data_IF_357230970001
#
_entry.id   IF_357230970001
#
_cell.length_a   1.000
_cell.length_b   1.000
_cell.length_c   1.000
_cell.angle_alpha   90.00
_cell.angle_beta   90.00
_cell.angle_gamma   90.00
#
_symmetry.space_group_name_H-M   'P 1'
#
loop_
_entity.id
_entity.type
_entity.pdbx_description
1 polymer ?
#
# COMPACT_ATOMS: atom_id res chain seq x y z
N UNK A 1 12.80 57.04 18.39
CA UNK A 1 14.30 56.91 19.00
C UNK A 1 13.73 55.82 20.44
N UNK A 2 14.37 54.92 20.49
CA UNK A 2 13.84 54.57 21.43
C UNK A 2 14.96 54.53 22.84
N UNK A 3 14.15 55.10 24.40
CA UNK A 3 15.36 55.23 25.16
C UNK A 3 15.90 54.68 25.76
N UNK A 4 17.13 54.91 26.07
CA UNK A 4 18.69 54.28 26.56
C UNK A 4 18.01 53.66 28.13
N UNK A 5 17.73 52.09 28.13
CA UNK A 5 17.92 52.06 29.69
C UNK A 5 18.79 51.44 30.52
N UNK A 6 18.51 52.10 31.45
CA UNK A 6 20.36 51.77 32.14
C UNK A 6 20.19 50.26 32.87
N UNK A 7 21.43 50.14 32.61
CA UNK A 7 21.88 48.78 33.30
C UNK A 7 21.49 48.38 34.46
N UNK A 8 21.53 49.36 35.11
CA UNK A 8 20.68 49.23 36.76
C UNK A 8 19.63 49.23 37.20
N UNK A 9 18.74 49.20 36.20
CA UNK A 9 17.14 49.44 36.25
C UNK A 9 16.41 47.93 36.53
N UNK A 10 16.19 47.91 38.02
CA UNK A 10 14.98 46.94 38.25
C UNK A 10 14.07 46.32 37.49
N UNK A 11 13.98 46.66 35.99
CA UNK A 11 13.46 46.22 35.31
C UNK A 11 14.68 44.89 34.16
N UNK A 12 16.33 45.84 34.24
CA UNK A 12 16.83 44.97 33.55
C UNK A 12 17.37 43.60 34.23
N UNK A 13 17.24 43.98 36.27
CA UNK A 13 17.69 42.89 36.98
C UNK A 13 16.24 42.00 37.07
N UNK A 14 15.56 42.20 36.28
CA UNK A 14 14.40 41.46 36.32
C UNK A 14 14.16 40.31 34.94
N UNK A 15 15.34 40.57 33.92
CA UNK A 15 15.46 39.75 33.21
C UNK A 15 16.95 39.10 33.05
N UNK A 16 17.68 39.28 34.25
CA UNK A 16 19.20 38.61 34.16
C UNK A 16 19.28 37.81 35.21
N UNK A 17 17.74 37.57 35.68
CA UNK A 17 17.85 36.21 35.96
C UNK A 17 17.42 35.17 34.94
N UNK A 18 18.02 34.26 34.31
CA UNK A 18 17.99 33.66 32.85
C UNK A 18 18.84 32.10 34.18
N UNK A 19 17.44 31.84 34.49
CA UNK A 19 18.39 30.68 35.48
C UNK A 19 18.88 29.60 34.45
N UNK A 20 20.34 29.33 34.34
CA UNK A 20 20.97 28.56 33.14
C UNK A 20 20.60 27.31 33.20
N UNK A 21 19.95 26.50 34.52
CA UNK A 21 19.73 24.95 34.56
C UNK A 21 18.46 25.23 33.34
N UNK A 22 17.46 26.20 33.12
CA UNK A 22 16.29 26.12 32.20
C UNK A 22 16.91 25.58 31.03
N UNK A 23 17.78 26.78 30.85
CA UNK A 23 18.49 26.23 29.32
C UNK A 23 18.90 24.97 29.55
N UNK A 24 19.77 24.38 30.39
CA UNK A 24 20.33 22.84 29.92
C UNK A 24 19.07 21.80 29.77
N UNK A 25 18.10 22.17 30.57
CA UNK A 25 16.74 20.73 30.75
C UNK A 25 15.86 21.28 29.16
N UNK A 26 16.71 21.88 28.49
CA UNK A 26 15.71 22.33 27.26
C UNK A 26 16.90 21.79 26.14
N UNK A 27 17.52 21.12 26.71
CA UNK A 27 19.04 20.32 25.56
C UNK A 27 18.66 18.94 25.86
N UNK A 28 17.56 18.58 26.46
CA UNK A 28 17.61 16.69 26.93
C UNK A 28 16.31 16.90 25.95
N UNK A 29 16.56 15.41 25.88
CA UNK A 29 15.34 14.75 24.95
C UNK A 29 13.91 14.74 25.42
N UNK A 30 13.08 15.06 24.79
CA UNK A 30 12.14 14.92 25.65
C UNK A 30 11.23 14.05 24.86
N UNK A 31 10.51 12.78 25.81
CA UNK A 31 9.74 12.16 25.51
C UNK A 31 8.73 12.17 24.68
N UNK A 32 8.49 11.84 23.14
CA UNK A 32 7.43 12.37 22.44
C UNK A 32 6.21 12.00 23.27
N UNK A 33 5.36 13.44 23.27
CA UNK A 33 4.27 13.44 23.48
C UNK A 33 4.29 14.52 24.47
N UNK A 34 4.87 14.54 25.39
CA UNK A 34 4.80 15.05 27.09
C UNK A 34 4.44 16.56 26.37
N UNK A 35 4.39 17.10 25.19
CA UNK A 35 4.41 18.44 25.38
C UNK A 35 2.96 18.96 24.98
N UNK A 36 2.11 19.08 25.92
CA UNK A 36 0.79 18.77 26.01
C UNK A 36 0.44 20.71 26.05
N UNK A 37 0.91 21.28 26.26
CA UNK A 37 0.55 22.84 26.12
C UNK A 37 0.79 23.23 24.92
N UNK A 38 2.09 22.68 24.25
CA UNK A 38 1.66 22.86 23.12
C UNK A 38 1.01 22.12 21.64
N UNK A 39 0.88 21.31 21.69
CA UNK A 39 -0.83 21.06 21.46
C UNK A 39 -1.60 21.29 21.95
N UNK A 40 -2.04 22.20 22.83
CA UNK A 40 -3.77 22.82 23.35
C UNK A 40 -3.18 24.30 22.85
N UNK A 41 -2.06 24.34 22.85
CA UNK A 41 -1.86 26.25 21.92
C UNK A 41 -2.43 26.17 20.31
N UNK A 42 -1.67 25.16 19.92
CA UNK A 42 -1.70 25.11 18.34
C UNK A 42 -3.03 24.78 18.37
N UNK A 43 -4.32 24.16 19.05
CA UNK A 43 -5.80 23.62 18.29
C UNK A 43 -6.13 24.65 19.25
N UNK A 44 -6.03 25.31 20.01
CA UNK A 44 -7.18 27.21 20.43
C UNK A 44 -6.58 27.80 19.52
N UNK A 45 -5.22 28.36 18.75
CA UNK A 45 -4.95 29.26 17.65
C UNK A 45 -5.90 28.84 16.21
N UNK A 46 -5.66 27.43 15.88
CA UNK A 46 -6.39 26.90 14.57
C UNK A 46 -8.14 27.27 15.17
N UNK A 47 -8.55 26.73 15.95
CA UNK A 47 -9.53 27.17 16.44
C UNK A 47 -10.02 28.84 16.52
N UNK A 48 -9.38 29.77 16.94
CA UNK A 48 -9.66 30.75 17.46
C UNK A 48 -9.54 31.36 15.49
N UNK A 49 -8.49 31.16 14.89
CA UNK A 49 -8.60 31.42 13.28
C UNK A 49 -10.09 30.86 12.57
N UNK A 50 -10.10 29.63 12.45
CA UNK A 50 -11.51 29.35 11.83
C UNK A 50 -12.63 30.16 12.42
N UNK A 51 -12.76 30.45 13.75
CA UNK A 51 -13.85 31.64 14.31
C UNK A 51 -13.66 32.94 13.78
N UNK A 52 -12.15 33.62 13.86
CA UNK A 52 -12.15 34.87 12.88
C UNK A 52 -12.81 34.76 11.53
N UNK A 53 -12.12 33.51 10.57
CA UNK A 53 -12.27 33.50 9.25
C UNK A 53 -14.31 33.48 9.34
N UNK A 54 -14.74 32.57 9.76
CA UNK A 54 -16.39 32.61 9.92
C UNK A 54 -16.68 33.95 10.15
N UNK A 55 -16.42 34.49 10.78
CA UNK A 55 -17.04 36.05 11.74
C UNK A 55 -16.63 36.65 10.15
N UNK A 56 -15.61 37.22 9.58
CA UNK A 56 -15.10 37.85 8.60
C UNK A 56 -16.01 37.42 7.39
N UNK A 57 -16.63 35.88 7.22
CA UNK A 57 -17.31 35.08 5.66
C UNK A 57 -18.77 36.05 6.53
N UNK A 58 -19.30 35.60 7.56
CA UNK A 58 -20.53 36.45 7.87
C UNK A 58 -20.66 37.90 7.51
N UNK A 59 -19.79 38.76 8.39
CA UNK A 59 -19.58 40.13 8.21
C UNK A 59 -19.71 39.97 5.98
N UNK A 60 -19.23 40.06 5.72
CA UNK A 60 -19.25 40.23 4.24
C UNK A 60 -20.05 39.51 3.17
N UNK A 61 -21.24 38.48 4.56
CA UNK A 61 -22.80 38.37 3.66
C UNK A 61 -23.34 39.30 4.04
N UNK A 62 -23.28 39.80 5.36
CA UNK A 62 -24.45 40.61 5.12
C UNK A 62 -24.40 42.02 4.28
N UNK A 63 -23.11 42.52 3.54
CA UNK A 63 -22.85 43.27 3.16
C UNK A 63 -23.21 43.10 1.62
N UNK A 64 -23.72 42.45 1.21
CA UNK A 64 -23.44 41.74 -0.45
C UNK A 64 -25.18 41.61 -0.91
N UNK A 65 -25.59 42.60 -0.56
CA UNK A 65 -27.15 42.24 -1.06
C UNK A 65 -27.79 43.29 -2.52
N UNK A 66 -26.53 42.89 -3.93
CA UNK A 66 -25.87 44.28 -4.16
C UNK A 66 -26.79 43.24 -5.87
N UNK A 67 -27.87 43.55 -6.11
CA UNK A 67 -29.32 42.74 -6.93
C UNK A 67 -28.62 42.49 -8.52
N UNK A 68 -28.65 41.24 -8.95
CA UNK A 68 -28.93 40.70 -10.87
C UNK A 68 -27.28 40.11 -11.35
N UNK A 69 -26.28 40.24 -10.86
CA UNK A 69 -25.70 39.94 -11.17
C UNK A 69 -24.77 38.19 -10.73
N UNK A 70 -25.37 37.90 -9.54
CA UNK A 70 -25.40 36.46 -8.26
C UNK A 70 -25.75 35.21 -8.66
N UNK A 71 -26.59 35.28 -10.11
CA UNK A 71 -27.59 34.30 -10.47
C UNK A 71 -26.28 33.34 -11.50
N UNK A 72 -26.01 34.18 -12.57
CA UNK A 72 -24.91 33.57 -13.88
C UNK A 72 -23.83 33.00 -13.26
N UNK A 73 -23.21 33.30 -11.71
CA UNK A 73 -21.91 33.31 -11.12
C UNK A 73 -22.51 32.16 -9.75
N UNK A 74 -23.56 32.14 -9.60
CA UNK A 74 -23.86 30.64 -8.44
C UNK A 74 -24.19 29.43 -9.73
N UNK A 75 -24.77 29.87 -11.10
CA UNK A 75 -24.70 28.65 -12.04
C UNK A 75 -23.30 27.96 -12.08
N UNK A 76 -22.51 29.01 -12.53
CA UNK A 76 -20.86 28.34 -12.86
C UNK A 76 -20.38 27.60 -11.21
N UNK A 77 -20.59 28.42 -10.72
CA UNK A 77 -19.47 27.85 -9.36
C UNK A 77 -20.79 26.57 -8.39
N UNK A 78 -21.10 26.32 -9.06
CA UNK A 78 -22.41 25.01 -8.82
C UNK A 78 -21.34 23.92 -9.39
N UNK A 79 -21.63 24.01 -10.73
CA UNK A 79 -21.11 23.18 -11.59
C UNK A 79 -19.58 22.86 -11.12
N UNK A 80 -18.86 23.89 -10.75
CA UNK A 80 -17.37 23.48 -10.18
C UNK A 80 -17.55 22.81 -9.25
N UNK A 81 -18.13 23.25 -8.32
CA UNK A 81 -19.13 22.26 -6.84
C UNK A 81 -19.37 21.04 -7.33
N UNK A 82 -19.95 20.53 -8.22
CA UNK A 82 -20.41 19.37 -8.75
C UNK A 82 -19.46 18.56 -9.26
N UNK A 83 -18.16 19.23 -10.13
CA UNK A 83 -17.03 19.18 -10.65
C UNK A 83 -15.92 18.50 -9.82
N UNK A 84 -15.72 19.47 -8.51
CA UNK A 84 -14.69 19.21 -8.08
C UNK A 84 -15.44 18.09 -6.74
N UNK A 85 -16.21 17.70 -6.54
CA UNK A 85 -17.11 16.24 -6.03
C UNK A 85 -16.91 15.34 -6.68
N UNK A 86 -17.47 15.19 -8.33
CA UNK A 86 -16.94 14.38 -8.84
C UNK A 86 -15.70 13.81 -8.97
N UNK A 87 -14.55 14.85 -9.45
CA UNK A 87 -13.06 14.48 -9.70
C UNK A 87 -12.77 14.25 -7.65
N UNK A 88 -12.90 14.83 -6.55
CA UNK A 88 -12.52 14.28 -5.41
C UNK A 88 -13.38 12.74 -5.26
N UNK A 89 -14.41 12.41 -6.15
CA UNK A 89 -15.12 11.02 -5.63
C UNK A 89 -14.26 10.25 -6.44
N UNK A 90 -14.12 10.42 -7.55
CA UNK A 90 -13.33 9.57 -8.84
C UNK A 90 -11.82 9.23 -8.08
N UNK A 91 -11.22 10.17 -7.93
CA UNK A 91 -9.40 10.29 -6.92
C UNK A 91 -9.38 9.50 -5.46
N UNK A 92 -11.05 9.46 -4.94
CA UNK A 92 -11.15 8.55 -3.42
C UNK A 92 -11.04 6.96 -4.16
N UNK A 93 -11.82 6.80 -5.34
CA UNK A 93 -12.37 5.70 -5.64
C UNK A 93 -11.06 5.17 -6.82
N UNK A 94 -10.68 6.06 -7.36
CA UNK A 94 -9.59 5.10 -8.41
C UNK A 94 -8.48 5.01 -7.18
N UNK A 95 -7.83 5.32 -6.42
CA UNK A 95 -7.25 4.84 -5.16
C UNK A 95 -7.65 3.54 -4.41
N UNK A 96 -8.68 3.45 -4.42
CA UNK A 96 -9.49 2.18 -4.07
C UNK A 96 -9.48 0.88 -5.29
N UNK A 97 -9.64 1.52 -6.12
CA UNK A 97 -9.81 0.64 -7.32
C UNK A 97 -7.91 0.17 -7.51
N UNK A 98 -7.11 0.85 -7.63
CA UNK A 98 -5.64 0.53 -7.64
C UNK A 98 -4.95 -0.39 -6.31
N UNK A 99 -5.60 0.25 -5.11
CA UNK A 99 -4.83 -1.31 -3.80
C UNK A 99 -5.64 -2.40 -4.30
N UNK A 100 -7.00 -2.37 -4.55
CA UNK A 100 -7.69 -3.83 -4.84
C UNK A 100 -7.16 -4.42 -6.17
N UNK A 101 -7.08 -3.96 -7.19
CA UNK A 101 -5.60 -4.26 -8.25
C UNK A 101 -4.50 -4.65 -7.79
N UNK A 102 -3.50 -4.12 -6.99
CA UNK A 102 -2.41 -4.14 -6.48
C UNK A 102 -2.54 -5.92 -5.60
N UNK A 103 -3.86 -5.58 -4.65
CA UNK A 103 -3.75 -6.56 -4.34
C UNK A 103 -4.06 -7.60 -4.67
N UNK A 104 -4.81 -7.87 -5.53
CA UNK A 104 -5.25 -9.14 -6.53
C UNK A 104 -4.22 -9.60 -6.94
N UNK A 105 -3.19 -8.89 -8.12
CA UNK A 105 -2.24 -9.19 -8.53
C UNK A 105 -1.14 -10.07 -7.02
N UNK A 106 -0.78 -9.14 -6.15
CA UNK A 106 -0.17 -9.47 -4.79
C UNK A 106 -0.29 -11.15 -4.52
N UNK A 107 -1.53 -11.04 -4.22
CA UNK A 107 -2.41 -12.55 -3.95
C UNK A 107 -2.13 -13.24 -5.37
N UNK A 108 -2.65 -13.31 -6.29
CA UNK A 108 -2.24 -14.20 -7.61
C UNK A 108 -0.62 -13.98 -7.61
N UNK A 109 0.53 -13.46 -7.90
CA UNK A 109 1.54 -13.87 -7.37
C UNK A 109 1.98 -14.26 -6.93
N UNK A 110 1.80 -14.41 -5.78
CA UNK A 110 2.38 -14.86 -4.09
C UNK A 110 1.81 -16.13 -4.56
N UNK A 111 0.50 -16.70 -4.62
CA UNK A 111 -0.17 -17.74 -4.89
C UNK A 111 0.55 -18.79 -6.00
N UNK A 112 0.46 -18.20 -7.14
CA UNK A 112 1.61 -18.74 -7.87
C UNK A 112 3.33 -18.97 -7.95
N UNK A 113 3.95 -18.16 -7.16
CA UNK A 113 4.79 -18.45 -6.91
C UNK A 113 5.01 -19.73 -5.49
N UNK A 114 4.34 -19.72 -4.63
CA UNK A 114 4.05 -21.06 -3.88
C UNK A 114 3.59 -22.15 -4.57
N UNK A 115 2.91 -21.67 -5.49
CA UNK A 115 3.13 -23.64 -6.57
C UNK A 115 3.71 -23.55 -7.53
N UNK A 116 4.43 -22.98 -7.76
CA UNK A 116 5.78 -22.54 -8.63
C UNK A 116 7.22 -23.36 -7.82
N UNK A 117 7.33 -23.01 -6.48
CA UNK A 117 8.11 -23.27 -5.47
C UNK A 117 7.92 -25.06 -5.01
N UNK A 118 6.66 -25.00 -5.02
CA UNK A 118 6.20 -26.54 -4.70
C UNK A 118 6.36 -27.77 -6.17
N UNK A 119 5.82 -27.26 -6.93
CA UNK A 119 5.99 -27.77 -8.39
C UNK A 119 7.66 -27.91 -8.14
N UNK A 120 8.55 -27.48 -7.78
CA UNK A 120 9.77 -26.83 -8.68
C UNK A 120 10.58 -28.27 -7.12
N UNK A 121 10.19 -27.77 -6.05
CA UNK A 121 10.27 -29.34 -5.18
C UNK A 121 9.95 -30.66 -5.53
N UNK A 122 8.96 -30.58 -5.79
CA UNK A 122 8.67 -31.99 -6.31
C UNK A 122 9.61 -32.74 -7.51
N UNK A 123 9.85 -31.88 -8.78
CA UNK A 123 10.69 -31.97 -9.57
C UNK A 123 11.73 -32.19 -9.39
N UNK A 124 12.41 -31.30 -8.25
CA UNK A 124 13.89 -31.79 -7.34
C UNK A 124 13.80 -33.34 -6.69
N UNK A 125 12.87 -33.46 -6.33
CA UNK A 125 12.68 -34.96 -5.00
C UNK A 125 12.47 -35.66 -6.19
N UNK A 126 11.30 -35.83 -7.47
CA UNK A 126 11.54 -37.13 -8.15
C UNK A 126 12.93 -37.29 -8.80
N UNK A 127 13.57 -35.85 -9.74
CA UNK A 127 14.77 -35.96 -10.40
C UNK A 127 15.57 -37.01 -9.06
N UNK A 128 15.89 -36.54 -8.76
CA UNK A 128 16.90 -37.24 -6.92
C UNK A 128 16.03 -38.71 -6.64
N UNK A 129 14.94 -38.90 -6.30
CA UNK A 129 14.26 -40.48 -6.65
C UNK A 129 14.60 -41.17 -7.54
N UNK A 130 14.53 -40.40 -9.14
CA UNK A 130 14.63 -41.40 -9.92
C UNK A 130 16.48 -41.61 -10.58
N UNK A 131 16.98 -40.56 -9.92
CA UNK A 131 18.89 -40.96 -10.06
C UNK A 131 19.58 -41.91 -8.91
N UNK A 132 18.48 -42.58 -7.98
CA UNK A 132 18.92 -43.33 -6.73
C UNK A 132 18.40 -44.86 -7.32
N UNK A 133 17.17 -44.48 -8.33
CA UNK A 133 16.88 -45.63 -9.03
C UNK A 133 17.47 -46.37 -10.12
N UNK A 134 18.47 -45.27 -10.94
CA UNK A 134 18.92 -45.45 -11.97
C UNK A 134 20.45 -45.57 -11.79
N UNK A 135 20.99 -45.32 -9.94
CA UNK A 135 22.15 -45.47 -9.63
C UNK A 135 22.15 -46.93 -8.79
N UNK A 136 20.65 -47.75 -8.40
CA UNK A 136 20.70 -49.10 -8.04
C UNK A 136 20.59 -49.76 -9.30
N UNK A 137 19.80 -49.75 -10.51
CA UNK A 137 19.84 -50.10 -11.34
C UNK A 137 20.75 -50.63 -12.49
N UNK A 138 21.28 -49.38 -12.52
CA UNK A 138 23.08 -49.61 -13.02
C UNK A 138 23.90 -50.68 -12.31
N UNK A 139 23.89 -50.79 -10.53
CA UNK A 139 24.70 -51.68 -9.94
C UNK A 139 23.99 -52.80 -10.65
N UNK A 140 22.82 -53.34 -10.78
CA UNK A 140 22.43 -54.54 -11.21
C UNK A 140 22.33 -54.83 -12.53
N UNK A 141 22.76 -53.73 -13.76
CA UNK A 141 22.50 -54.06 -15.25
C UNK A 141 24.16 -53.76 -15.03
N UNK A 142 25.21 -53.55 -14.28
CA UNK A 142 26.63 -53.91 -15.05
C UNK A 142 27.14 -54.92 -14.54
N UNK A 143 26.09 -55.91 -13.95
CA UNK A 143 26.22 -57.19 -13.65
C UNK A 143 25.84 -57.95 -14.84
N UNK A 144 24.91 -56.92 -15.71
CA UNK A 144 23.91 -57.87 -16.77
C UNK A 144 24.79 -57.54 -18.11
N UNK A 145 24.99 -56.67 -18.24
CA UNK A 145 25.56 -55.85 -19.49
C UNK A 145 26.86 -56.21 -19.83
N UNK A 146 28.22 -56.96 -18.96
CA UNK A 146 28.91 -57.92 -19.18
C UNK A 146 28.89 -59.17 -20.67
N UNK A 147 27.33 -59.22 -20.45
CA UNK A 147 27.55 -60.61 -21.34
C UNK A 147 26.28 -60.28 -22.82
N UNK A 148 26.32 -59.35 -23.42
CA UNK A 148 25.80 -59.05 -24.30
C UNK A 148 26.26 -57.58 -25.67
N UNK A 149 27.05 -58.09 -25.99
CA UNK A 149 27.56 -57.03 -27.18
C UNK A 149 27.16 -57.64 -28.55
N UNK A 150 26.12 -56.74 -29.30
CA UNK A 150 25.47 -56.83 -30.43
C UNK A 150 24.35 -56.42 -30.74
N UNK A 151 24.08 -55.77 -31.64
CA UNK A 151 22.26 -55.11 -32.47
C UNK A 151 22.24 -53.83 -32.33
N UNK A 152 22.81 -53.11 -32.87
CA UNK A 152 21.76 -51.82 -33.24
C UNK A 152 21.37 -52.37 -34.71
N UNK A 153 20.30 -52.06 -34.98
CA UNK A 153 20.11 -50.06 -35.56
C UNK A 153 18.19 -49.65 -35.70
N UNK A 154 17.94 -48.77 -35.45
CA UNK A 154 17.46 -47.55 -36.03
C UNK A 154 15.83 -47.37 -36.42
N UNK A 155 14.99 -46.76 -35.91
CA UNK A 155 13.73 -46.31 -36.89
C UNK A 155 12.51 -45.82 -36.02
N UNK A 156 12.44 -43.93 -36.20
CA UNK A 156 11.61 -43.66 -36.92
C UNK A 156 10.21 -43.37 -36.13
N UNK A 157 10.01 -42.32 -36.86
CA UNK A 157 9.26 -41.81 -36.03
C UNK A 157 7.38 -41.84 -35.68
N UNK A 158 6.39 -41.55 -34.75
CA UNK A 158 5.13 -41.61 -34.59
C UNK A 158 4.16 -40.74 -33.90
N UNK A 159 4.00 -39.53 -34.49
CA UNK A 159 3.28 -38.01 -33.58
C UNK A 159 1.99 -39.03 -33.13
N UNK A 160 1.68 -38.77 -32.15
CA UNK A 160 0.01 -39.13 -31.58
C UNK A 160 -0.61 -37.80 -30.99
N UNK A 161 -1.72 -38.22 -31.35
CA UNK A 161 -2.70 -36.62 -31.52
C UNK A 161 -3.59 -36.38 -30.45
N UNK A 162 -3.35 -35.15 -29.97
CA UNK A 162 -4.65 -34.33 -29.13
C UNK A 162 -6.02 -34.94 -28.43
N UNK A 163 -6.36 -35.56 -27.86
CA UNK A 163 -8.03 -35.49 -27.52
C UNK A 163 -8.24 -34.31 -26.95
N UNK A 164 -9.37 -34.03 -27.20
CA UNK A 164 -10.55 -33.01 -26.49
C UNK A 164 -10.77 -33.30 -25.00
N UNK A 165 -10.23 -32.06 -24.77
CA UNK A 165 -10.48 -31.66 -23.26
C UNK A 165 -12.05 -31.63 -23.11
N UNK A 166 -12.88 -32.75 -22.71
CA UNK A 166 -13.94 -32.64 -21.88
C UNK A 166 -14.51 -32.71 -20.40
N UNK A 167 -14.98 -31.69 -20.29
CA UNK A 167 -15.74 -31.22 -18.88
C UNK A 167 -16.14 -32.56 -18.33
N UNK A 168 -15.00 -32.75 -17.17
CA UNK A 168 -14.86 -33.20 -15.97
C UNK A 168 -16.15 -33.87 -15.12
N UNK A 169 -17.13 -32.46 -15.61
CA UNK A 169 -18.43 -33.16 -14.71
C UNK A 169 -19.58 -33.76 -15.42
N UNK A 170 -18.99 -33.86 -17.07
CA UNK A 170 -20.09 -35.09 -18.02
C UNK A 170 -20.44 -36.32 -17.47
N UNK A 171 -19.46 -36.80 -16.08
CA UNK A 171 -19.56 -38.26 -16.10
C UNK A 171 -19.90 -38.08 -14.49
N UNK A 172 -20.52 -37.42 -13.81
CA UNK A 172 -21.66 -37.33 -12.75
C UNK A 172 -22.97 -37.41 -13.21
N UNK A 173 -23.30 -38.85 -13.17
CA UNK A 173 -24.68 -39.03 -12.83
C UNK A 173 -25.58 -38.07 -12.09
N UNK A 174 -26.32 -37.68 -12.86
CA UNK A 174 -27.50 -37.00 -11.87
C UNK A 174 -28.58 -37.57 -11.40
N UNK A 175 -27.65 -38.58 -9.95
CA UNK A 175 -28.90 -38.90 -8.88
C UNK A 175 -28.91 -37.83 -7.94
N UNK A 176 -30.09 -36.95 -8.40
CA UNK A 176 -30.64 -35.99 -7.36
C UNK A 176 -31.95 -36.56 -6.64
N UNK A 177 -31.87 -37.53 -5.72
CA UNK A 177 -32.82 -38.57 -4.79
C UNK A 177 -33.76 -37.19 -4.34
N UNK A 178 -35.10 -37.97 -4.62
CA UNK A 178 -36.17 -36.94 -4.42
C UNK A 178 -36.83 -36.58 -3.06
#
# INVERSE_FOLDING_TARGET
>A
MAKKFSKHSRAARRLEVEEPEAKDLSKLPRVDNADVTNKLIRTASKNEQLLEARMRKKSKQNNKVGKKQSVKVRANNLDKERLERALNFSNRLDGKVQRAESRAKYVQSARKAGWDSTNESIKRELAALQNLEKEENKDLKKVEDEMDADDEPESADADTEATPTGNAFALLSDDVEA
#
